data_IF_859941185874
#
_entry.id   IF_859941185874
#
_cell.length_a   1.000
_cell.length_b   1.000
_cell.length_c   1.000
_cell.angle_alpha   90.00
_cell.angle_beta   90.00
_cell.angle_gamma   90.00
#
_symmetry.space_group_name_H-M   'P 1'
#
loop_
_entity.id
_entity.type
_entity.pdbx_description
1 polymer ?
#
# COMPACT_ATOMS: atom_id res chain seq x y z
N UNK A 1 17.00 -15.45 12.79
CA UNK A 1 16.57 -15.29 10.60
C UNK A 1 15.35 -14.76 10.77
N UNK A 2 14.14 -14.56 10.81
CA UNK A 2 12.67 -14.27 10.64
C UNK A 2 13.04 -12.82 11.09
N UNK A 3 13.51 -12.40 12.77
CA UNK A 3 13.72 -11.20 12.97
C UNK A 3 14.42 -10.34 12.20
N UNK A 4 15.50 -10.95 11.74
CA UNK A 4 16.86 -10.30 11.33
C UNK A 4 16.69 -9.97 9.97
N UNK A 5 15.62 -9.96 8.85
CA UNK A 5 15.23 -9.66 7.70
C UNK A 5 14.35 -8.35 8.25
N UNK A 6 13.22 -8.30 9.24
CA UNK A 6 12.55 -7.32 9.47
C UNK A 6 13.40 -5.81 10.13
N UNK A 7 13.94 -6.51 11.17
CA UNK A 7 15.42 -5.70 11.51
C UNK A 7 15.80 -4.90 10.23
N UNK A 8 16.50 -5.27 9.73
CA UNK A 8 17.06 -4.54 8.93
C UNK A 8 16.34 -4.09 8.04
N UNK A 9 14.71 -4.26 7.51
CA UNK A 9 13.70 -3.53 7.00
C UNK A 9 13.75 -1.88 7.96
N UNK A 10 13.54 -2.25 9.18
CA UNK A 10 13.88 -1.21 9.99
C UNK A 10 14.19 -0.39 10.07
N UNK A 11 15.88 -0.53 10.24
CA UNK A 11 16.68 0.18 10.25
C UNK A 11 16.99 0.49 8.90
N UNK A 12 17.01 0.27 7.59
CA UNK A 12 16.28 1.11 6.44
C UNK A 12 15.60 1.97 6.29
N UNK A 13 14.51 1.62 6.91
CA UNK A 13 13.41 2.71 7.28
C UNK A 13 13.42 3.58 7.76
N UNK A 14 14.38 3.59 8.96
CA UNK A 14 14.55 4.89 10.13
C UNK A 14 15.77 5.95 9.44
N UNK A 15 16.74 4.79 8.82
CA UNK A 15 17.76 6.03 7.90
C UNK A 15 17.01 6.57 6.82
N UNK A 16 16.28 6.26 6.12
CA UNK A 16 15.18 7.09 5.02
C UNK A 16 14.65 8.67 5.55
N UNK A 17 14.12 7.87 7.09
CA UNK A 17 13.36 8.95 7.35
C UNK A 17 12.10 9.56 7.02
N UNK A 18 10.94 8.65 6.25
CA UNK A 18 9.84 9.02 5.40
C UNK A 18 9.15 9.52 6.19
N UNK A 19 8.21 9.92 5.78
CA UNK A 19 6.66 10.15 6.30
C UNK A 19 5.74 8.78 5.54
N UNK A 20 5.14 8.22 6.21
CA UNK A 20 4.17 7.69 6.12
C UNK A 20 2.50 7.65 6.47
N UNK A 21 1.53 7.68 5.78
CA UNK A 21 0.59 8.31 6.90
C UNK A 21 -0.71 6.86 6.98
N UNK A 22 -1.41 6.77 8.30
CA UNK A 22 -2.21 5.54 8.71
C UNK A 22 -3.42 6.42 8.35
N UNK A 23 -4.45 6.15 7.93
CA UNK A 23 -5.73 6.70 7.68
C UNK A 23 -6.89 6.45 8.72
N UNK A 24 -6.57 4.62 9.17
CA UNK A 24 -7.33 4.28 9.72
C UNK A 24 -7.43 4.07 11.60
N UNK A 25 -7.33 5.67 12.13
CA UNK A 25 -6.87 6.33 13.40
C UNK A 25 -8.03 5.58 14.61
N UNK A 26 -8.97 5.60 13.69
CA UNK A 26 -9.86 5.03 14.71
C UNK A 26 -9.88 2.90 15.02
N UNK A 27 -8.98 2.89 14.49
CA UNK A 27 -8.33 1.22 15.03
C UNK A 27 -7.49 1.38 16.05
N UNK A 28 -7.70 0.63 17.17
CA UNK A 28 -6.21 0.52 18.44
C UNK A 28 -5.45 -0.06 17.47
N UNK A 29 -5.05 -0.53 16.69
CA UNK A 29 -4.40 -1.44 16.26
C UNK A 29 -3.12 -0.11 15.94
N UNK A 30 -3.69 0.62 14.90
CA UNK A 30 -3.50 1.52 14.25
C UNK A 30 -2.26 2.61 15.34
N UNK A 31 -3.08 3.42 16.09
CA UNK A 31 -2.77 4.03 16.87
C UNK A 31 -1.65 3.62 17.67
N UNK A 32 -1.87 1.98 18.10
CA UNK A 32 -0.59 1.52 19.30
C UNK A 32 0.50 1.64 17.55
N UNK A 33 0.64 0.95 16.76
CA UNK A 33 1.56 1.45 15.92
C UNK A 33 1.72 2.74 15.58
N UNK A 34 1.31 3.55 15.08
CA UNK A 34 1.73 5.07 14.92
C UNK A 34 2.70 5.18 16.44
N UNK A 35 2.01 4.80 17.35
CA UNK A 35 3.52 5.22 19.11
C UNK A 35 4.46 4.27 18.68
N UNK A 36 4.53 3.30 18.21
CA UNK A 36 5.79 2.32 18.12
C UNK A 36 6.63 3.12 17.29
N UNK A 37 6.06 2.98 15.57
CA UNK A 37 6.68 3.58 14.78
C UNK A 37 7.64 5.20 15.14
N UNK A 38 6.90 6.20 16.03
CA UNK A 38 7.36 7.49 16.41
C UNK A 38 8.09 7.28 17.48
N UNK A 39 7.61 6.46 18.63
CA UNK A 39 8.53 5.99 19.43
C UNK A 39 9.86 5.50 19.14
N UNK A 40 10.35 4.88 18.37
CA UNK A 40 11.39 4.01 17.87
C UNK A 40 11.94 4.60 16.51
N UNK A 41 11.85 5.82 16.40
CA UNK A 41 11.84 6.89 15.53
C UNK A 41 11.84 5.92 13.59
N UNK A 42 10.96 4.86 13.55
CA UNK A 42 11.47 4.30 12.09
C UNK A 42 10.56 5.13 11.27
N UNK A 43 9.94 5.73 11.22
CA UNK A 43 9.48 6.77 10.17
C UNK A 43 8.55 8.40 10.80
N UNK A 44 8.11 8.93 9.95
CA UNK A 44 7.25 9.95 10.39
C UNK A 44 5.81 9.80 9.86
N UNK A 45 5.62 10.12 11.17
CA UNK A 45 3.67 8.92 11.34
C UNK A 45 2.48 10.85 10.86
N UNK A 46 1.76 10.36 10.54
CA UNK A 46 0.70 11.00 10.07
C UNK A 46 -0.68 10.46 9.91
N UNK A 47 -1.60 10.38 10.92
CA UNK A 47 -3.00 9.93 10.78
C UNK A 47 -3.95 10.63 10.27
N UNK A 48 -4.85 10.14 9.66
CA UNK A 48 -6.35 10.81 10.03
C UNK A 48 -7.48 10.74 10.73
N UNK A 49 -7.94 11.64 10.45
CA UNK A 49 -9.37 11.75 10.92
C UNK A 49 -9.41 13.23 11.88
N UNK A 50 -10.51 13.29 13.12
CA UNK A 50 -11.39 14.25 13.99
C UNK A 50 -10.29 13.93 15.10
N UNK A 51 -9.47 15.39 15.01
CA UNK A 51 -8.54 15.50 16.31
C UNK A 51 -8.92 14.88 17.92
N UNK A 52 -10.12 15.59 17.82
CA UNK A 52 -10.88 15.42 19.01
C UNK A 52 -10.82 13.87 19.99
N UNK A 53 -11.45 13.19 18.90
CA UNK A 53 -12.07 11.70 19.16
C UNK A 53 -10.48 11.35 18.79
N UNK A 54 -9.68 11.23 18.19
CA UNK A 54 -8.20 10.49 17.96
C UNK A 54 -7.63 10.34 19.28
N UNK A 55 -7.35 12.09 19.82
CA UNK A 55 -6.35 12.54 20.96
C UNK A 55 -7.38 11.46 22.21
N UNK A 56 -8.89 11.36 22.32
CA UNK A 56 -9.39 10.97 23.67
C UNK A 56 -9.60 9.62 22.84
N UNK A 57 -9.32 8.38 22.10
CA UNK A 57 -9.62 7.41 21.83
C UNK A 57 -7.38 6.93 22.40
N UNK A 58 -6.77 7.74 22.24
CA UNK A 58 -5.06 7.35 22.76
C UNK A 58 -5.45 7.75 23.77
N UNK A 59 -6.16 9.01 24.57
CA UNK A 59 -6.37 8.71 26.11
C UNK A 59 -6.71 7.38 26.76
N UNK A 60 -7.47 7.14 26.26
CA UNK A 60 -8.21 5.67 26.87
C UNK A 60 -7.47 4.52 26.52
N UNK A 61 -6.76 4.79 26.00
CA UNK A 61 -5.56 3.39 25.14
C UNK A 61 -4.22 3.26 26.19
N UNK A 62 -4.30 4.35 26.53
CA UNK A 62 -2.56 4.46 26.86
C UNK A 62 -1.43 4.80 26.25
N UNK A 63 -2.04 5.40 25.00
CA UNK A 63 -1.23 5.50 23.57
C UNK A 63 -0.78 6.95 23.56
N UNK A 64 0.51 7.05 23.39
CA UNK A 64 1.52 8.17 23.24
C UNK A 64 1.33 8.88 22.07
N UNK A 65 0.65 9.72 21.24
CA UNK A 65 0.60 10.28 20.10
C UNK A 65 1.94 11.80 19.94
N UNK A 66 2.82 11.58 21.31
CA UNK A 66 3.57 12.98 21.05
C UNK A 66 4.57 12.31 19.46
N UNK A 67 4.78 13.54 18.61
CA UNK A 67 5.34 13.57 17.13
C UNK A 67 4.15 12.86 16.28
N UNK A 68 2.71 12.41 16.56
CA UNK A 68 2.63 11.98 15.40
C UNK A 68 1.57 13.23 14.75
N UNK A 69 1.92 13.69 13.86
CA UNK A 69 0.93 14.52 13.17
C UNK A 69 -0.80 13.92 12.83
N UNK A 70 -1.86 15.16 13.36
CA UNK A 70 -3.27 14.40 12.94
C UNK A 70 -3.84 15.41 11.91
N UNK A 71 -4.18 15.00 10.67
CA UNK A 71 -4.91 15.69 9.90
C UNK A 71 -6.63 15.42 9.53
N UNK A 72 -7.25 16.36 9.71
CA UNK A 72 -8.42 15.58 9.52
C UNK A 72 -8.94 15.98 7.96
N UNK A 73 -9.64 15.21 7.33
CA UNK A 73 -9.94 15.14 5.95
C UNK A 73 -10.68 16.20 5.88
N UNK A 74 -12.12 16.00 6.38
CA UNK A 74 -13.21 17.05 6.33
C UNK A 74 -13.12 19.01 6.45
N UNK A 75 -11.76 18.73 7.94
CA UNK A 75 -11.32 20.37 7.67
C UNK A 75 -10.12 20.65 7.24
N UNK A 76 -9.53 20.24 6.53
CA UNK A 76 -7.91 20.20 5.76
C UNK A 76 -8.38 21.12 4.68
N UNK A 77 -7.75 22.26 5.15
CA UNK A 77 -7.02 23.13 3.86
C UNK A 77 -6.69 22.59 1.85
N UNK A 78 -6.30 21.17 2.37
CA UNK A 78 -6.35 20.84 1.30
C UNK A 78 -7.12 19.67 0.66
N UNK A 79 -7.91 19.92 1.04
CA UNK A 79 -9.71 19.07 0.63
C UNK A 79 -9.64 19.43 -0.59
N UNK A 80 -10.37 21.19 -1.03
CA UNK A 80 -10.86 21.70 -2.25
C UNK A 80 -9.66 21.24 -3.46
N UNK A 81 -8.54 21.69 -3.01
CA UNK A 81 -7.25 21.23 -4.05
C UNK A 81 -7.47 19.79 -4.74
N UNK A 82 -7.50 19.00 -3.43
CA UNK A 82 -7.32 17.51 -3.94
C UNK A 82 -8.52 17.33 -4.61
N UNK A 83 -9.63 17.55 -3.98
CA UNK A 83 -11.10 17.45 -4.98
C UNK A 83 -10.81 17.65 -6.20
N UNK A 84 -10.48 19.10 -6.08
CA UNK A 84 -10.22 19.59 -7.92
C UNK A 84 -9.22 18.55 -8.50
N UNK A 85 -8.07 18.27 -8.50
CA UNK A 85 -7.45 17.34 -8.97
C UNK A 85 -7.95 16.09 -9.07
N UNK A 86 -8.49 14.86 -8.22
CA UNK A 86 -9.30 14.07 -8.51
C UNK A 86 -10.26 14.48 -8.88
N UNK A 87 -11.41 15.23 -9.11
CA UNK A 87 -11.97 15.43 -10.55
C UNK A 87 -11.71 15.40 -11.76
N UNK A 88 -10.46 15.92 -11.95
CA UNK A 88 -9.77 16.30 -12.95
C UNK A 88 -9.09 14.81 -13.59
N UNK A 89 -8.97 14.01 -12.65
CA UNK A 89 -8.31 12.64 -13.00
C UNK A 89 -9.39 11.87 -13.29
N UNK A 90 -10.99 12.35 -12.60
CA UNK A 90 -11.69 11.31 -13.10
C UNK A 90 -13.11 12.11 -13.78
N UNK A 91 -12.98 13.13 -14.26
CA UNK A 91 -14.35 13.11 -15.17
C UNK A 91 -14.72 12.92 -16.58
N UNK A 92 -13.84 12.28 -16.50
CA UNK A 92 -14.12 11.03 -18.22
C UNK A 92 -14.59 10.41 -17.48
N UNK A 93 -14.68 9.80 -16.39
CA UNK A 93 -15.53 8.59 -15.71
C UNK A 93 -16.76 8.88 -15.18
N UNK A 94 -17.29 10.20 -15.82
CA UNK A 94 -18.76 10.52 -15.10
C UNK A 94 -18.25 11.01 -13.39
N UNK A 95 -16.96 11.56 -13.11
CA UNK A 95 -17.47 12.28 -11.11
C UNK A 95 -17.45 13.64 -12.00
N UNK A 96 -18.09 13.84 -10.73
CA UNK A 96 -18.35 15.50 -10.65
C UNK A 96 -17.83 16.09 -9.72
N UNK A 97 -17.43 17.63 -9.40
CA UNK A 97 -16.57 18.26 -8.37
C UNK A 97 -17.46 18.05 -7.30
N UNK A 98 -18.44 18.03 -6.98
CA UNK A 98 -19.19 17.56 -5.63
C UNK A 98 -18.82 16.06 -5.17
N UNK A 99 -19.11 14.97 -5.98
CA UNK A 99 -19.35 13.74 -5.69
C UNK A 99 -17.46 13.59 -5.29
N UNK A 100 -16.48 14.66 -5.84
CA UNK A 100 -14.92 14.73 -6.14
C UNK A 100 -14.90 15.06 -4.60
N UNK A 101 -15.84 15.82 -3.55
CA UNK A 101 -15.38 16.64 -2.39
C UNK A 101 -15.60 15.71 -1.53
N UNK A 102 -16.48 15.39 -1.75
CA UNK A 102 -17.46 14.42 -0.66
C UNK A 102 -16.71 13.02 -0.60
N UNK A 103 -15.68 12.31 -2.23
CA UNK A 103 -15.07 11.40 -1.89
C UNK A 103 -13.65 11.53 -0.55
N UNK A 104 -13.75 12.77 -1.40
CA UNK A 104 -11.62 13.56 -0.34
C UNK A 104 -12.26 13.54 0.83
N UNK A 105 -13.09 13.35 1.26
CA UNK A 105 -13.24 13.66 3.04
C UNK A 105 -13.14 12.11 3.66
N UNK A 106 -13.41 11.06 2.84
CA UNK A 106 -12.99 9.65 3.09
C UNK A 106 -11.20 9.42 3.38
N UNK A 107 -10.86 9.21 4.40
CA UNK A 107 -9.15 9.18 5.01
C UNK A 107 -8.67 8.16 4.12
N UNK A 108 -8.93 7.32 3.55
CA UNK A 108 -8.23 6.57 2.30
C UNK A 108 -8.05 6.87 1.01
N UNK A 109 -8.79 8.08 0.71
CA UNK A 109 -8.62 8.51 -0.49
C UNK A 109 -7.96 10.15 -0.48
N UNK A 110 -8.30 10.70 0.94
CA UNK A 110 -7.25 11.44 1.34
C UNK A 110 -5.87 11.26 1.36
N UNK A 111 -5.77 10.21 1.98
CA UNK A 111 -4.51 9.55 1.94
C UNK A 111 -3.59 9.18 0.79
N UNK A 112 -4.58 8.24 -0.22
CA UNK A 112 -4.03 8.05 -1.30
C UNK A 112 -3.80 9.60 -1.98
N UNK A 113 -4.51 10.57 -2.11
CA UNK A 113 -4.04 11.90 -2.49
C UNK A 113 -2.45 12.55 -1.78
N UNK A 114 -2.61 12.31 -0.48
CA UNK A 114 -1.12 13.52 -0.21
C UNK A 114 -0.33 12.22 -0.50
N UNK A 115 -0.15 10.67 -0.91
CA UNK A 115 1.11 10.34 -1.76
C UNK A 115 1.06 10.52 -3.08
N UNK A 116 0.13 10.51 -4.16
CA UNK A 116 0.49 11.30 -5.22
C UNK A 116 0.90 12.84 -5.26
N UNK A 117 0.33 13.25 -4.50
CA UNK A 117 1.02 15.14 -4.50
C UNK A 117 2.61 14.84 -3.41
N UNK A 118 3.06 13.94 -3.34
CA UNK A 118 4.10 13.61 -2.60
C UNK A 118 4.18 13.95 -1.09
N UNK A 119 3.42 14.42 -0.62
CA UNK A 119 3.33 14.81 0.82
C UNK A 119 3.97 13.87 2.15
N UNK A 120 3.65 12.71 1.01
CA UNK A 120 3.97 11.47 2.18
C UNK A 120 4.65 10.09 1.55
N UNK A 121 5.06 9.37 1.39
CA UNK A 121 6.18 8.58 1.02
C UNK A 121 5.48 7.71 0.85
N UNK A 122 4.59 7.44 1.42
CA UNK A 122 3.11 6.00 1.37
C UNK A 122 1.93 6.05 2.23
N UNK A 123 0.89 5.44 2.44
CA UNK A 123 0.05 4.87 2.92
C UNK A 123 -0.41 3.12 3.08
N UNK A 124 -0.48 2.92 4.91
CA UNK A 124 -0.43 1.56 4.98
C UNK A 124 -2.36 1.58 5.37
N UNK A 125 -3.16 1.13 4.93
CA UNK A 125 -4.49 0.76 5.10
C UNK A 125 -4.84 -0.71 5.15
N UNK A 126 -6.33 -0.53 5.60
CA UNK A 126 -7.04 -2.05 5.52
C UNK A 126 -6.77 -2.62 6.70
N UNK A 127 -6.98 -2.02 7.91
CA UNK A 127 -7.05 -2.39 9.30
C UNK A 127 -8.87 -2.25 9.71
N UNK A 128 -9.45 -1.23 8.69
CA UNK A 128 -11.15 -1.42 8.48
C UNK A 128 -11.78 -1.25 7.55
N UNK A 129 -10.81 -0.77 6.67
CA UNK A 129 -11.77 -0.88 4.83
C UNK A 129 -10.98 -1.53 4.23
N UNK A 130 -11.92 -2.24 3.42
CA UNK A 130 -12.04 -3.60 2.48
C UNK A 130 -10.74 -3.47 1.43
N UNK A 131 -10.25 -4.30 1.44
CA UNK A 131 -9.00 -4.77 0.31
C UNK A 131 -9.65 -3.70 -1.34
N UNK A 132 -11.15 -4.01 -1.30
CA UNK A 132 -11.54 -3.30 -2.60
C UNK A 132 -11.28 -1.97 -2.49
N UNK A 133 -11.58 -1.01 -1.18
CA UNK A 133 -11.77 0.02 -1.34
C UNK A 133 -10.12 1.21 -0.91
N UNK A 134 -9.78 0.21 -0.34
CA UNK A 134 -7.88 0.56 -0.40
C UNK A 134 -7.23 0.73 -1.55
N UNK A 135 -7.40 -0.18 -2.45
CA UNK A 135 -7.14 -0.81 -3.99
C UNK A 135 -7.66 0.46 -4.64
N UNK A 136 -8.94 0.71 -4.38
CA UNK A 136 -9.42 1.40 -5.49
C UNK A 136 -9.40 3.18 -5.05
N UNK A 137 -8.78 3.59 -4.07
CA UNK A 137 -8.13 4.50 -3.57
C UNK A 137 -6.91 4.88 -3.93
N UNK A 138 -5.77 3.79 -4.24
CA UNK A 138 -4.37 3.97 -4.84
C UNK A 138 -4.07 3.62 -6.01
N UNK A 139 -5.74 3.11 -6.90
CA UNK A 139 -5.58 3.38 -8.57
C UNK A 139 -6.18 4.76 -8.73
N UNK A 140 -7.58 5.02 -8.30
CA UNK A 140 -7.86 6.20 -8.70
C UNK A 140 -7.14 7.57 -8.42
N UNK A 141 -6.02 7.68 -7.43
CA UNK A 141 -5.30 8.21 -7.02
C UNK A 141 -4.30 8.52 -7.31
N UNK A 142 -3.11 7.55 -6.94
CA UNK A 142 -1.60 7.45 -6.80
C UNK A 142 -1.12 6.58 -8.55
N UNK A 143 -2.29 6.07 -8.61
CA UNK A 143 -2.24 5.35 -10.36
C UNK A 143 -0.90 3.94 -10.55
N UNK A 144 -1.05 3.71 -12.15
CA UNK A 144 -0.46 2.91 -11.93
C UNK A 144 1.22 3.35 -12.54
N UNK A 145 1.89 2.19 -12.45
CA UNK A 145 3.62 2.64 -12.72
C UNK A 145 3.54 2.36 -14.47
N UNK A 146 4.56 3.31 -14.99
CA UNK A 146 4.52 3.34 -16.08
C UNK A 146 4.94 1.69 -16.80
N UNK A 147 4.35 1.07 -18.09
CA UNK A 147 4.51 -0.08 -18.56
C UNK A 147 3.86 -1.63 -17.44
N UNK A 148 3.46 -1.08 -16.52
CA UNK A 148 2.60 -2.06 -15.13
C UNK A 148 1.50 -2.09 -15.97
N UNK A 149 0.21 -3.10 -15.93
CA UNK A 149 -1.28 -3.08 -16.23
C UNK A 149 -2.20 -3.21 -15.39
N UNK A 150 -1.43 -3.98 -14.28
CA UNK A 150 -2.67 -4.81 -13.01
C UNK A 150 -1.37 -4.37 -11.59
N UNK A 151 -2.37 -4.04 -10.48
CA UNK A 151 -1.79 -4.01 -9.23
C UNK A 151 -1.77 -5.78 -8.91
N UNK A 152 -0.75 -6.21 -8.08
CA UNK A 152 -0.47 -8.25 -7.98
C UNK A 152 -0.37 -7.50 -6.57
N UNK A 153 -0.10 -8.60 -5.37
CA UNK A 153 0.46 -8.67 -3.98
C UNK A 153 1.30 -9.89 -4.85
N UNK A 154 2.20 -10.01 -3.14
CA UNK A 154 2.81 -11.33 -3.17
C UNK A 154 3.13 -10.98 -1.48
N UNK A 155 3.59 -11.97 -1.67
CA UNK A 155 4.21 -12.49 0.25
C UNK A 155 5.12 -12.88 0.30
N UNK A 156 6.50 -12.25 0.85
CA UNK A 156 7.78 -12.59 1.52
C UNK A 156 7.54 -13.78 2.56
N UNK A 157 8.40 -15.15 1.62
CA UNK A 157 8.47 -16.31 2.71
C UNK A 157 9.55 -15.95 3.36
N UNK A 158 9.92 -16.21 4.19
CA UNK A 158 11.15 -16.33 5.57
C UNK A 158 11.22 -18.03 5.67
N UNK A 159 12.41 -18.93 4.86
CA UNK A 159 12.51 -20.34 5.20
C UNK A 159 13.69 -19.44 6.41
N UNK A 160 14.53 -20.88 7.25
CA UNK A 160 15.58 -21.08 7.53
C UNK A 160 16.58 -20.80 6.79
N UNK A 161 16.72 -20.60 5.38
CA UNK A 161 18.26 -20.81 4.42
C UNK A 161 18.06 -19.96 3.67
N UNK A 162 16.40 -19.17 3.10
CA UNK A 162 16.02 -18.71 1.76
C UNK A 162 14.86 -17.52 2.11
N UNK A 163 14.99 -16.68 1.36
CA UNK A 163 13.60 -15.75 1.10
C UNK A 163 13.17 -16.44 -0.03
N UNK A 164 11.54 -16.16 0.43
CA UNK A 164 11.18 -16.49 -1.12
C UNK A 164 9.75 -15.31 -1.12
N UNK A 165 8.99 -15.09 -2.82
CA UNK A 165 8.61 -14.10 -3.07
C UNK A 165 7.55 -15.06 -3.56
N UNK A 166 6.22 -15.35 -3.25
CA UNK A 166 4.85 -15.75 -3.91
C UNK A 166 3.76 -15.08 -4.20
N UNK A 167 3.69 -14.67 -5.89
CA UNK A 167 2.83 -13.74 -6.46
C UNK A 167 2.11 -14.41 -7.52
N UNK A 168 0.88 -13.94 -7.73
CA UNK A 168 -0.18 -13.00 -7.08
C UNK A 168 -0.71 -14.31 -6.10
N UNK A 169 -1.20 -13.64 -4.57
CA UNK A 169 -2.18 -14.61 -3.96
C UNK A 169 -3.25 -13.93 -3.19
N UNK A 170 -4.01 -12.43 -3.91
CA UNK A 170 -4.57 -12.14 -3.48
C UNK A 170 -4.99 -11.13 -4.30
N UNK A 171 -4.60 -10.68 -5.54
CA UNK A 171 -5.26 -9.16 -6.38
C UNK A 171 -6.29 -10.08 -7.66
N UNK A 172 -5.08 -10.74 -8.41
CA UNK A 172 -5.84 -11.22 -9.44
C UNK A 172 -6.73 -12.40 -9.65
N UNK A 173 -7.37 -12.96 -9.57
CA UNK A 173 -7.71 -14.03 -9.50
C UNK A 173 -7.82 -15.27 -11.02
N UNK A 174 -7.46 -14.46 -12.14
CA UNK A 174 -6.71 -15.81 -13.25
C UNK A 174 -6.29 -14.53 -13.85
N UNK A 175 -5.21 -14.07 -14.19
CA UNK A 175 -4.19 -13.31 -14.74
C UNK A 175 -4.26 -14.00 -16.04
N UNK A 176 -4.70 -13.05 -17.38
CA UNK A 176 -3.72 -13.71 -18.24
C UNK A 176 -1.99 -13.57 -18.76
N UNK A 177 -1.30 -14.31 -19.75
CA UNK A 177 -0.10 -14.18 -19.74
C UNK A 177 0.65 -12.75 -19.64
N UNK A 178 0.07 -11.73 -20.15
CA UNK A 178 0.82 -10.58 -20.00
C UNK A 178 0.68 -9.61 -18.55
N UNK A 179 -0.22 -10.31 -17.51
CA UNK A 179 -0.41 -10.27 -16.74
C UNK A 179 0.52 -10.81 -15.74
N UNK A 180 0.70 -11.63 -15.83
CA UNK A 180 1.60 -12.68 -15.29
C UNK A 180 2.99 -12.56 -15.16
N UNK A 181 3.35 -11.72 -16.36
CA UNK A 181 4.79 -11.16 -16.80
C UNK A 181 4.67 -9.99 -15.61
N UNK A 182 4.19 -8.95 -16.07
CA UNK A 182 4.17 -8.06 -15.01
C UNK A 182 3.34 -8.23 -13.58
N UNK A 183 3.35 -9.28 -13.41
CA UNK A 183 3.19 -10.07 -11.83
C UNK A 183 4.85 -10.16 -11.71
N UNK A 184 5.40 -11.51 -12.38
CA UNK A 184 6.42 -11.06 -12.50
C UNK A 184 7.58 -10.51 -12.18
N UNK A 185 7.52 -9.64 -13.03
CA UNK A 185 8.39 -8.29 -12.76
C UNK A 185 8.54 -7.37 -12.03
N UNK A 186 7.10 -7.29 -11.45
CA UNK A 186 6.97 -6.34 -10.41
C UNK A 186 7.31 -7.05 -9.01
N UNK A 187 6.89 -7.98 -9.01
CA UNK A 187 7.64 -9.38 -7.84
C UNK A 187 9.03 -9.46 -7.65
N UNK A 188 9.71 -9.24 -8.80
CA UNK A 188 11.00 -9.75 -8.81
C UNK A 188 11.89 -8.05 -8.42
N UNK A 189 11.27 -6.39 -8.66
CA UNK A 189 11.34 -5.26 -8.71
C UNK A 189 11.14 -5.55 -7.01
N UNK A 190 10.30 -5.81 -6.24
CA UNK A 190 10.09 -5.97 -4.85
C UNK A 190 10.96 -6.65 -4.05
N UNK A 191 10.95 -8.18 -4.45
CA UNK A 191 12.26 -8.91 -3.31
C UNK A 191 13.43 -8.00 -3.63
N UNK A 192 13.88 -7.79 -4.42
CA UNK A 192 15.60 -6.97 -4.35
C UNK A 192 15.30 -5.78 -3.89
N UNK A 193 14.67 -5.30 -3.70
CA UNK A 193 13.77 -3.91 -2.89
C UNK A 193 14.09 -4.59 -1.40
N UNK A 194 13.72 -5.49 -1.24
CA UNK A 194 12.98 -6.03 0.06
C UNK A 194 14.37 -6.66 0.44
N UNK A 195 14.81 -7.20 -0.48
CA UNK A 195 15.87 -8.61 0.84
C UNK A 195 17.15 -8.37 0.06
N UNK A 196 17.42 -7.79 -1.11
CA UNK A 196 19.25 -7.02 -1.79
C UNK A 196 19.21 -8.16 -2.80
N UNK A 197 18.34 -9.05 -2.46
CA UNK A 197 19.07 -10.52 -3.60
C UNK A 197 18.55 -10.29 -5.08
N UNK A 198 19.14 -10.62 -5.40
CA UNK A 198 19.19 -11.14 -7.25
C UNK A 198 18.19 -11.91 -7.44
N UNK A 199 16.83 -11.41 -7.66
CA UNK A 199 15.62 -12.40 -7.95
C UNK A 199 15.93 -13.49 -9.21
N UNK A 200 15.37 -14.57 -9.19
CA UNK A 200 15.61 -15.92 -9.65
C UNK A 200 13.98 -15.95 -10.18
N UNK A 201 13.48 -15.81 -11.46
CA UNK A 201 12.03 -16.00 -10.97
C UNK A 201 11.56 -17.65 -11.73
N UNK A 202 10.50 -18.42 -11.35
CA UNK A 202 9.58 -19.28 -11.25
C UNK A 202 8.53 -19.64 -12.26
N UNK A 203 7.99 -19.59 -13.04
CA UNK A 203 6.95 -19.21 -13.69
C UNK A 203 5.94 -20.86 -13.31
N UNK A 204 5.32 -20.68 -12.13
CA UNK A 204 4.67 -22.18 -11.94
C UNK A 204 3.79 -22.59 -12.70
N UNK A 205 3.78 -23.72 -13.10
CA UNK A 205 2.77 -24.65 -14.19
C UNK A 205 2.61 -26.20 -13.69
N UNK A 206 1.11 -26.66 -13.49
CA UNK A 206 1.56 -28.04 -13.16
C UNK A 206 2.57 -29.28 -14.76
N UNK A 207 2.94 -28.22 -15.59
CA UNK A 207 3.63 -29.10 -16.64
C UNK A 207 5.09 -28.12 -16.04
N UNK A 208 6.34 -28.71 -16.50
CA UNK A 208 7.85 -29.04 -16.71
C UNK A 208 8.07 -28.50 -18.35
N UNK A 209 8.51 -27.39 -18.94
CA UNK A 209 8.94 -27.27 -20.34
C UNK A 209 8.42 -28.40 -21.29
N UNK A 210 7.31 -28.78 -20.89
CA UNK A 210 6.28 -29.16 -21.96
C UNK A 210 6.30 -31.01 -22.47
N UNK A 211 5.99 -31.50 -20.45
CA UNK A 211 5.98 -32.49 -19.92
C UNK A 211 4.26 -32.83 -20.54
N UNK A 212 3.19 -31.90 -20.16
CA UNK A 212 1.54 -32.05 -20.85
C UNK A 212 1.16 -30.56 -21.49
N UNK A 213 0.27 -30.84 -22.73
CA UNK A 213 -0.28 -29.73 -23.56
C UNK A 213 -0.89 -29.23 -22.55
N UNK A 214 -2.00 -27.82 -22.80
CA UNK A 214 -2.91 -27.69 -22.53
C UNK A 214 -3.13 -26.24 -22.02
N UNK A 215 -3.90 -25.00 -22.46
CA UNK A 215 -4.18 -24.00 -22.61
C UNK A 215 -3.81 -23.29 -21.40
N UNK A 216 -3.88 -24.05 -20.61
CA UNK A 216 -3.43 -22.79 -18.94
C UNK A 216 -1.77 -23.22 -19.06
N UNK A 217 -1.16 -24.00 -19.75
CA UNK A 217 0.13 -24.28 -19.70
C UNK A 217 0.57 -22.75 -20.70
N UNK A 218 0.03 -22.70 -21.98
CA UNK A 218 0.53 -22.06 -22.84
C UNK A 218 0.75 -20.92 -22.35
N UNK A 219 -0.52 -20.33 -21.85
CA UNK A 219 -0.78 -18.91 -20.80
C UNK A 219 0.49 -18.52 -19.95
N UNK A 220 1.69 -19.48 -19.15
CA UNK A 220 2.29 -19.45 -18.85
C UNK A 220 3.73 -19.33 -19.53
N UNK A 221 3.85 -20.15 -20.78
CA UNK A 221 4.93 -20.18 -21.87
C UNK A 221 4.82 -18.32 -22.72
N UNK A 222 3.94 -18.04 -23.05
CA UNK A 222 4.09 -17.00 -23.66
C UNK A 222 4.07 -15.49 -23.43
#
# INVERSE_FOLDING_TARGET
MQLEIIEKMITKAALLNKTIVLPESHDERVLKAAQILTSKKVVKVITLGNDIKIKADAEKLGVDLTGVEIIDPATSPKLDEFAQIYYELRKKKGMTPELAKETLKRDVFFAAMMVREGLVAGSVAGSTASTADVLKAGLQCVGMPKDISIVSSFFLMVFPDRNYSFADCAVVPNPDAAQLADIAISTADNHKKLTGEEPLIAMLSFSTKGSAKHELIDKVIE
#
